data_IF_554680852577
#
_entry.id   IF_554680852577
#
_cell.length_a   1.000
_cell.length_b   1.000
_cell.length_c   1.000
_cell.angle_alpha   90.00
_cell.angle_beta   90.00
_cell.angle_gamma   90.00
#
_symmetry.space_group_name_H-M   'P 1'
#
loop_
_entity.id
_entity.type
_entity.pdbx_description
1 polymer ?
#
# COMPACT_ATOMS: atom_id res chain seq x y z
N UNK A 1 -6.48 -18.12 -7.44
CA UNK A 1 -5.00 -18.29 -7.45
C UNK A 1 -4.49 -18.53 -6.52
N UNK A 2 -3.55 -19.09 -5.94
CA UNK A 2 -3.02 -19.66 -4.86
C UNK A 2 -2.39 -18.59 -4.13
N UNK A 3 -2.68 -18.37 -2.63
CA UNK A 3 -2.54 -17.38 -1.88
C UNK A 3 -0.79 -17.00 -1.58
N UNK A 4 -0.09 -18.41 -1.54
CA UNK A 4 1.67 -17.67 -2.23
C UNK A 4 2.04 -17.01 -3.48
N UNK A 5 1.10 -17.73 -4.38
CA UNK A 5 1.37 -17.14 -5.50
C UNK A 5 1.10 -15.34 -5.48
N UNK A 6 -0.09 -15.06 -5.11
CA UNK A 6 -0.79 -13.78 -4.44
C UNK A 6 0.57 -13.10 -3.67
N UNK A 7 1.05 -13.30 -2.65
CA UNK A 7 2.06 -12.87 -1.69
C UNK A 7 3.51 -12.96 -2.97
N UNK A 8 3.87 -13.76 -3.50
CA UNK A 8 5.26 -13.70 -4.23
C UNK A 8 4.54 -12.42 -5.37
N UNK A 9 3.59 -12.43 -5.96
CA UNK A 9 3.63 -11.22 -6.81
C UNK A 9 3.46 -9.71 -6.17
N UNK A 10 2.93 -9.52 -4.54
CA UNK A 10 3.08 -8.75 -4.18
C UNK A 10 4.38 -8.43 -3.52
N UNK A 11 5.24 -8.93 -3.25
CA UNK A 11 6.58 -8.93 -2.94
C UNK A 11 7.27 -8.59 -3.87
N UNK A 12 6.95 -9.07 -5.43
CA UNK A 12 7.58 -8.68 -6.73
C UNK A 12 7.42 -6.89 -6.70
N UNK A 13 6.21 -6.39 -6.41
CA UNK A 13 5.97 -4.92 -6.36
C UNK A 13 6.48 -4.40 -5.70
N UNK A 14 6.23 -4.76 -4.41
CA UNK A 14 7.59 -3.91 -3.24
C UNK A 14 8.59 -3.58 -3.39
N UNK A 15 9.57 -4.87 -4.12
CA UNK A 15 10.90 -4.74 -4.43
C UNK A 15 11.11 -3.71 -5.93
N UNK A 16 10.29 -4.07 -6.91
CA UNK A 16 10.51 -3.09 -7.94
C UNK A 16 9.70 -1.74 -8.00
N UNK A 17 8.46 -1.09 -6.90
CA UNK A 17 8.14 -0.14 -7.31
C UNK A 17 7.37 0.02 -5.89
N UNK A 18 7.97 0.05 -5.11
CA UNK A 18 7.15 -0.02 -3.61
C UNK A 18 6.33 1.40 -3.24
N UNK A 19 7.01 2.36 -3.92
CA UNK A 19 5.82 3.64 -3.83
C UNK A 19 4.76 3.44 -4.55
N UNK A 20 4.69 2.98 -5.91
CA UNK A 20 3.64 2.98 -6.73
C UNK A 20 2.46 1.75 -6.25
N UNK A 21 3.28 0.82 -5.41
CA UNK A 21 2.53 0.25 -4.69
C UNK A 21 1.68 0.52 -3.67
N UNK A 22 2.23 0.98 -2.74
CA UNK A 22 1.63 1.90 -1.51
C UNK A 22 0.23 2.73 -2.42
N UNK A 23 0.80 3.86 -3.58
CA UNK A 23 -0.24 4.23 -3.56
C UNK A 23 -1.17 3.98 -3.88
N UNK A 24 -1.17 2.25 -4.98
CA UNK A 24 -2.65 1.47 -5.30
C UNK A 24 -3.12 0.76 -3.95
N UNK A 25 -2.12 0.58 -2.70
CA UNK A 25 -3.18 0.20 -2.22
C UNK A 25 -3.73 1.41 -1.12
N UNK A 26 -3.38 2.51 -1.05
CA UNK A 26 -4.05 3.81 -0.82
C UNK A 26 -5.42 3.93 -1.41
N UNK A 27 -5.03 4.48 -2.98
CA UNK A 27 -6.50 4.57 -3.95
C UNK A 27 -7.38 3.62 -3.92
N UNK A 28 -7.42 2.22 -3.43
CA UNK A 28 -8.46 1.36 -3.15
C UNK A 28 -9.02 1.58 -2.00
N UNK A 29 -8.18 1.83 -1.03
CA UNK A 29 -8.85 2.15 0.42
C UNK A 29 -9.74 3.62 0.66
N UNK A 30 -9.08 4.46 -0.03
CA UNK A 30 -9.51 6.14 0.12
C UNK A 30 -10.43 6.41 -0.82
N UNK A 31 -10.24 5.96 -2.26
CA UNK A 31 -11.09 6.25 -3.38
C UNK A 31 -10.21 7.64 -3.96
N UNK A 32 -9.06 7.65 -3.67
CA UNK A 32 -8.47 8.68 -4.63
C UNK A 32 -7.27 8.36 -5.19
N UNK A 33 -7.88 9.08 -6.74
CA UNK A 33 -6.83 8.55 -8.16
C UNK A 33 -5.88 9.80 -8.20
N UNK A 34 -5.95 10.71 -7.87
CA UNK A 34 -5.19 11.89 -7.57
C UNK A 34 -3.98 11.81 -7.51
N UNK A 35 -2.88 11.91 -8.82
CA UNK A 35 -1.86 11.64 -8.55
C UNK A 35 -0.80 12.13 -7.15
N UNK A 36 -0.76 14.01 -6.77
CA UNK A 36 -0.50 14.71 -6.24
C UNK A 36 -1.16 14.65 -4.41
N UNK A 37 -1.95 14.08 -4.64
CA UNK A 37 -3.24 13.91 -3.08
C UNK A 37 -2.56 12.35 -2.78
N UNK A 38 -2.10 11.01 -3.57
CA UNK A 38 -1.74 10.01 -3.07
C UNK A 38 0.18 10.31 -3.07
N UNK A 39 0.91 10.92 -3.33
CA UNK A 39 1.98 11.30 -3.21
C UNK A 39 2.34 11.66 -1.82
N UNK A 40 1.64 12.93 -1.29
CA UNK A 40 1.07 13.19 -0.04
C UNK A 40 1.51 12.40 0.92
N UNK A 41 -0.08 11.60 0.58
CA UNK A 41 -0.51 10.19 1.27
C UNK A 41 0.54 9.43 1.83
N UNK A 42 1.31 8.95 0.80
CA UNK A 42 2.70 8.31 0.53
C UNK A 42 3.71 8.70 1.26
N UNK A 43 4.12 9.46 1.36
CA UNK A 43 4.60 10.41 2.29
C UNK A 43 4.72 10.48 3.53
N UNK A 44 3.38 11.06 4.39
CA UNK A 44 2.61 11.00 5.23
C UNK A 44 2.51 9.50 5.61
N UNK A 45 2.32 8.38 4.54
CA UNK A 45 2.41 7.24 5.66
C UNK A 45 3.87 6.53 5.40
N UNK A 46 4.55 6.56 5.14
CA UNK A 46 6.28 6.67 5.53
C UNK A 46 6.71 7.24 6.80
N UNK A 47 6.26 8.69 6.73
CA UNK A 47 6.85 9.41 7.94
C UNK A 47 5.99 8.80 9.13
N UNK A 48 4.90 8.26 9.53
CA UNK A 48 4.53 7.79 10.59
C UNK A 48 4.90 6.15 10.56
N UNK A 49 5.85 5.74 11.70
CA UNK A 49 6.16 4.60 11.93
C UNK A 49 4.62 3.49 12.76
N UNK A 50 3.22 4.43 13.28
CA UNK A 50 2.56 3.46 13.47
C UNK A 50 1.03 3.34 12.60
N UNK A 51 1.12 4.19 10.95
CA UNK A 51 0.25 3.74 9.97
C UNK A 51 0.11 2.24 10.05
N UNK A 52 -0.71 1.60 9.94
CA UNK A 52 -0.87 -0.03 8.89
C UNK A 52 -1.93 0.01 7.53
N UNK A 53 -1.59 0.09 6.60
CA UNK A 53 -2.61 0.09 5.70
C UNK A 53 -3.44 -1.25 5.74
N UNK A 54 -3.16 -2.37 6.06
CA UNK A 54 -3.98 -3.15 6.27
C UNK A 54 -4.62 -2.77 7.86
N UNK A 55 -6.10 -2.69 7.70
CA UNK A 55 -6.84 -2.49 8.78
C UNK A 55 -6.70 -3.55 9.96
N UNK A 56 -6.06 -2.40 10.81
CA UNK A 56 -5.95 -3.20 12.13
C UNK A 56 -6.95 -3.98 12.64
N UNK A 57 -7.94 -4.37 11.87
CA UNK A 57 -8.68 -5.52 12.64
C UNK A 57 -8.94 -7.04 11.99
N UNK A 58 -7.61 -6.83 10.80
CA UNK A 58 -6.87 -8.11 10.73
C UNK A 58 -5.82 -8.59 11.34
N UNK A 59 -5.23 -8.29 12.04
CA UNK A 59 -4.00 -8.16 12.60
C UNK A 59 -3.74 -8.59 14.19
N UNK A 60 -5.02 -8.71 14.90
CA UNK A 60 -5.08 -9.42 16.01
C UNK A 60 -5.07 -10.89 15.96
#
# INVERSE_FOLDING_TARGET
MDYLVMKALFQLMIDKSHREFIKAIISIETDVEDEDRLNRLYDFYMEDDDMSLLNYALVE
#
